data_IF_001949476572
#
_entry.id   IF_001949476572
#
_cell.length_a   1.000
_cell.length_b   1.000
_cell.length_c   1.000
_cell.angle_alpha   90.00
_cell.angle_beta   90.00
_cell.angle_gamma   90.00
#
_symmetry.space_group_name_H-M   'P 1'
#
loop_
_entity.id
_entity.type
_entity.pdbx_description
1 polymer ?
#
# COMPACT_ATOMS: atom_id res chain seq x y z
N UNK A 1 17.39 1.86 9.77
CA UNK A 1 16.54 0.76 9.50
C UNK A 1 16.00 1.47 7.83
N UNK A 2 16.99 1.16 6.99
CA UNK A 2 16.56 1.90 5.65
C UNK A 2 14.90 1.73 5.32
N UNK A 3 14.31 2.67 5.11
CA UNK A 3 13.15 1.98 4.58
C UNK A 3 12.37 2.80 2.87
N UNK A 4 12.09 2.07 2.02
CA UNK A 4 11.27 2.98 0.69
C UNK A 4 9.74 2.61 0.95
N UNK A 5 9.34 3.36 0.75
CA UNK A 5 7.74 3.80 0.48
C UNK A 5 7.44 3.25 -1.02
N UNK A 6 6.90 2.38 -1.46
CA UNK A 6 6.01 1.92 -2.74
C UNK A 6 4.64 2.18 -2.80
N UNK A 7 4.11 3.37 -3.53
CA UNK A 7 2.85 4.24 -3.98
C UNK A 7 2.86 3.44 -5.55
N UNK A 8 1.33 2.67 -5.77
CA UNK A 8 1.20 2.00 -6.56
C UNK A 8 0.19 3.04 -7.38
N UNK A 9 0.19 3.46 -8.78
CA UNK A 9 -0.60 4.64 -9.35
C UNK A 9 -0.92 3.90 -10.44
N UNK A 10 -2.35 4.44 -11.03
CA UNK A 10 -2.42 4.16 -12.34
C UNK A 10 -3.56 5.32 -12.94
N UNK A 11 -3.18 6.34 -13.87
CA UNK A 11 -4.08 7.75 -14.59
C UNK A 11 -4.76 8.23 -13.14
N UNK A 12 -4.51 8.19 -12.14
CA UNK A 12 -5.35 9.33 -11.17
C UNK A 12 -3.96 10.17 -10.64
N UNK A 13 -3.58 11.51 -11.51
CA UNK A 13 -2.63 11.95 -11.15
C UNK A 13 -2.65 13.28 -9.95
N UNK A 14 -4.36 13.10 -9.78
CA UNK A 14 -4.63 14.25 -8.48
C UNK A 14 -4.73 13.69 -7.62
N UNK A 15 -5.25 12.16 -7.52
CA UNK A 15 -4.93 11.49 -6.20
C UNK A 15 -3.68 11.26 -5.67
N UNK A 16 -2.32 10.69 -6.66
CA UNK A 16 -1.31 10.82 -6.64
C UNK A 16 -0.59 11.95 -5.75
N UNK A 17 -0.91 12.95 -6.33
CA UNK A 17 -0.43 14.58 -6.01
C UNK A 17 -1.02 14.62 -4.38
N UNK A 18 -2.20 14.11 -4.22
CA UNK A 18 -2.10 14.46 -2.54
C UNK A 18 -2.09 13.16 -1.83
N UNK A 19 -1.43 12.24 -2.16
CA UNK A 19 -1.08 10.75 -0.97
C UNK A 19 0.27 11.32 -1.13
N UNK A 20 1.30 11.87 -2.12
CA UNK A 20 2.70 12.53 -1.81
C UNK A 20 2.66 13.36 -1.07
N UNK A 21 1.64 14.44 -0.73
CA UNK A 21 1.94 15.49 -0.42
C UNK A 21 1.61 15.10 0.78
N UNK A 22 0.56 14.16 1.49
CA UNK A 22 0.80 13.32 2.42
C UNK A 22 2.10 12.98 3.29
N UNK A 23 2.85 11.98 2.03
CA UNK A 23 4.17 11.83 2.74
C UNK A 23 5.54 13.17 2.97
N UNK A 24 4.65 14.27 2.47
CA UNK A 24 5.80 15.56 2.46
C UNK A 24 5.33 15.62 4.24
N UNK A 25 4.48 15.21 4.67
CA UNK A 25 3.61 15.86 5.97
C UNK A 25 4.24 14.81 7.42
N UNK A 26 4.96 13.56 6.56
CA UNK A 26 5.27 12.55 7.78
C UNK A 26 6.36 13.16 8.95
N UNK A 27 6.18 12.60 10.29
CA UNK A 27 6.93 13.05 11.45
C UNK A 27 8.39 12.40 10.90
N UNK A 28 8.74 11.44 10.40
CA UNK A 28 9.86 10.95 9.88
C UNK A 28 10.40 10.76 8.46
N UNK A 29 10.90 11.98 7.83
CA UNK A 29 11.42 11.89 6.56
C UNK A 29 12.72 10.96 6.18
N UNK A 30 13.17 10.15 6.87
CA UNK A 30 14.39 8.85 6.55
C UNK A 30 13.69 7.91 5.73
N UNK A 31 13.56 8.14 4.61
CA UNK A 31 12.64 7.23 3.77
C UNK A 31 12.83 7.66 2.41
N UNK A 32 13.18 6.56 1.48
CA UNK A 32 12.97 7.10 -0.04
C UNK A 32 11.17 6.43 -0.56
N UNK A 33 11.16 7.11 -1.76
CA UNK A 33 9.94 6.72 -2.38
C UNK A 33 9.69 6.30 -3.43
N UNK A 34 9.11 5.20 -3.89
CA UNK A 34 9.15 4.45 -5.11
C UNK A 34 7.65 4.51 -5.56
N UNK A 35 7.06 5.12 -6.84
CA UNK A 35 6.08 5.38 -7.34
C UNK A 35 6.48 4.46 -8.75
N UNK A 36 5.26 3.71 -8.08
CA UNK A 36 5.01 2.30 -9.03
C UNK A 36 4.02 2.67 -10.05
N UNK A 37 4.05 3.34 -11.34
CA UNK A 37 3.25 3.53 -12.13
C UNK A 37 3.17 2.32 -13.21
N UNK A 38 1.07 1.92 -12.80
CA UNK A 38 0.92 0.82 -13.77
C UNK A 38 0.42 0.73 -15.33
N UNK A 39 1.15 2.06 -16.03
CA UNK A 39 1.07 2.77 -17.38
C UNK A 39 0.28 3.53 -17.73
N UNK A 40 0.13 4.46 -16.39
CA UNK A 40 0.11 5.53 -16.95
C UNK A 40 0.49 6.63 -18.20
N UNK A 41 -0.58 7.55 -18.64
CA UNK A 41 -0.21 8.66 -19.31
C UNK A 41 0.87 9.49 -19.11
N UNK A 42 1.14 10.40 -19.83
CA UNK A 42 2.18 11.94 -19.78
C UNK A 42 1.84 12.70 -18.94
N UNK A 43 0.41 12.98 -18.66
CA UNK A 43 0.08 13.45 -17.52
C UNK A 43 0.04 13.13 -16.24
N UNK A 44 0.02 11.83 -15.76
CA UNK A 44 0.43 11.13 -14.18
C UNK A 44 1.74 11.36 -14.33
N UNK A 45 2.68 11.31 -15.68
CA UNK A 45 4.45 11.74 -15.55
C UNK A 45 4.66 13.12 -15.31
N UNK A 46 4.18 13.58 -15.96
CA UNK A 46 4.74 15.28 -15.58
C UNK A 46 3.97 16.00 -13.75
N UNK A 47 3.23 15.39 -12.98
CA UNK A 47 2.67 15.75 -12.11
C UNK A 47 3.95 14.75 -11.09
N UNK A 48 3.89 13.49 -11.45
CA UNK A 48 5.78 12.99 -11.14
C UNK A 48 6.69 13.56 -10.64
N UNK A 49 6.91 14.16 -12.25
CA UNK A 49 7.98 15.15 -11.98
C UNK A 49 7.85 16.30 -11.71
N UNK A 50 6.53 16.83 -10.93
CA UNK A 50 6.67 18.23 -10.30
C UNK A 50 7.17 17.74 -9.11
N UNK A 51 6.26 16.60 -8.25
CA UNK A 51 6.39 16.52 -7.29
C UNK A 51 7.77 15.83 -6.94
N UNK A 52 8.22 15.52 -7.63
CA UNK A 52 10.06 15.23 -7.33
C UNK A 52 10.98 16.32 -6.93
N UNK A 53 10.36 17.89 -7.44
CA UNK A 53 10.86 19.10 -7.34
C UNK A 53 11.25 19.36 -5.57
N UNK A 54 9.52 19.29 -5.39
CA UNK A 54 9.66 19.83 -4.00
C UNK A 54 9.37 19.01 -3.03
N UNK A 55 10.02 17.57 -3.30
CA UNK A 55 10.12 16.77 -2.25
C UNK A 55 11.54 16.53 -1.04
N UNK A 56 10.95 16.51 -0.09
CA UNK A 56 11.84 16.65 1.04
C UNK A 56 12.79 15.06 1.45
N UNK A 57 12.73 14.21 0.49
CA UNK A 57 13.32 12.87 0.45
C UNK A 57 13.25 12.87 -1.39
N UNK A 58 13.75 11.23 -1.43
CA UNK A 58 14.11 10.93 -2.79
C UNK A 58 12.63 10.58 -3.70
N UNK A 59 12.19 10.76 -4.41
CA UNK A 59 11.00 9.90 -5.41
C UNK A 59 11.98 9.49 -6.45
N UNK A 60 11.74 8.11 -6.56
CA UNK A 60 11.77 7.24 -8.26
C UNK A 60 10.50 7.06 -8.43
N UNK A 61 10.94 6.97 -9.99
CA UNK A 61 9.20 6.78 -10.87
C UNK A 61 10.01 5.06 -11.57
N UNK A 62 8.82 3.83 -11.30
CA UNK A 62 9.52 3.02 -12.27
C UNK A 62 7.83 2.95 -12.66
N UNK A 63 7.72 2.57 -14.31
CA UNK A 63 6.53 2.55 -15.19
C UNK A 63 7.16 1.23 -16.11
N UNK A 64 5.69 0.77 -16.45
CA UNK A 64 5.65 0.26 -17.83
C UNK A 64 4.84 0.36 -18.66
N UNK A 65 4.91 -0.28 -19.67
CA UNK A 65 3.31 -0.20 -21.00
C UNK A 65 2.04 -0.65 -20.04
N UNK A 66 1.17 0.59 -20.95
CA UNK A 66 -0.20 0.12 -20.39
C UNK A 66 -0.76 -1.16 -21.15
N UNK A 67 -0.34 -2.38 -20.42
CA UNK A 67 -1.38 -3.69 -21.10
C UNK A 67 -2.10 -4.35 -20.02
N UNK A 68 -3.14 -3.27 -19.70
CA UNK A 68 -4.32 -3.43 -18.51
C UNK A 68 -3.87 -3.83 -17.20
N UNK A 69 -4.69 -3.71 -16.31
CA UNK A 69 -4.21 -4.01 -15.13
C UNK A 69 -3.28 -4.99 -14.32
N UNK A 70 -1.82 -4.45 -14.48
CA UNK A 70 -0.70 -5.57 -13.85
C UNK A 70 0.36 -5.04 -12.38
N UNK A 71 -0.94 -4.54 -11.06
CA UNK A 71 -0.72 -4.25 -10.54
C UNK A 71 0.89 -5.09 -9.51
N UNK A 72 0.58 -6.15 -9.74
CA UNK A 72 1.68 -7.68 -9.44
C UNK A 72 3.28 -7.22 -9.64
N UNK A 73 3.04 -7.27 -11.47
CA UNK A 73 4.17 -6.67 -12.09
C UNK A 73 4.74 -5.36 -11.93
N UNK A 74 3.86 -4.44 -11.61
CA UNK A 74 4.67 -2.92 -11.35
C UNK A 74 5.03 -2.62 -10.37
N UNK A 75 4.51 -3.92 -8.61
CA UNK A 75 5.29 -3.46 -7.72
C UNK A 75 6.13 -4.26 -7.39
N UNK A 76 6.35 -5.90 -8.20
CA UNK A 76 8.05 -6.20 -8.31
C UNK A 76 8.82 -5.31 -8.89
N UNK A 77 8.54 -4.83 -9.79
CA UNK A 77 9.38 -3.82 -10.36
C UNK A 77 9.96 -2.76 -9.84
N UNK A 78 9.16 -1.91 -8.52
CA UNK A 78 9.21 -1.15 -7.78
C UNK A 78 10.13 -2.18 -6.47
N UNK A 79 10.03 -2.79 -6.18
CA UNK A 79 10.50 -4.23 -5.03
C UNK A 79 12.04 -4.25 -5.59
N UNK A 80 12.29 -4.56 -7.00
CA UNK A 80 13.64 -4.36 -7.24
C UNK A 80 14.36 -3.42 -7.42
N UNK A 81 13.90 -1.87 -8.05
CA UNK A 81 14.36 -0.89 -7.88
C UNK A 81 14.70 -0.38 -6.22
N UNK A 82 13.98 -0.82 -5.34
CA UNK A 82 13.86 -0.14 -3.56
C UNK A 82 15.13 -0.51 -3.19
N UNK A 83 15.69 0.70 -2.77
CA UNK A 83 17.00 0.15 -1.87
C UNK A 83 16.65 0.05 -0.55
N UNK A 84 15.55 -0.09 0.18
CA UNK A 84 15.35 -0.05 1.87
C UNK A 84 15.34 -1.65 2.09
N UNK A 85 15.71 -1.86 2.99
CA UNK A 85 15.74 -3.14 3.58
C UNK A 85 14.16 -3.69 4.13
N UNK A 86 13.79 -2.83 4.61
CA UNK A 86 12.50 -2.89 4.71
C UNK A 86 11.03 -1.65 3.45
N UNK A 87 9.99 -2.57 3.81
CA UNK A 87 9.59 -1.66 2.11
C UNK A 87 7.76 -2.06 2.79
N UNK A 88 7.42 -0.45 2.66
CA UNK A 88 6.19 -0.27 2.86
C UNK A 88 5.23 0.29 2.10
N UNK A 89 4.40 -0.79 1.40
CA UNK A 89 3.13 -0.43 0.60
C UNK A 89 2.26 0.42 1.02
N UNK A 90 1.64 1.11 -0.12
CA UNK A 90 0.05 1.75 -0.09
C UNK A 90 -0.07 1.62 -1.29
N UNK A 91 -1.45 2.12 -2.43
CA UNK A 91 -2.06 3.01 -3.10
C UNK A 91 -1.84 4.11 -3.31
N UNK A 92 -1.44 4.74 -4.43
CA UNK A 92 -2.21 6.37 -4.85
C UNK A 92 -3.51 6.93 -4.75
N UNK A 93 -4.18 6.17 -3.37
CA UNK A 93 -5.50 6.82 -3.57
C UNK A 93 -5.83 7.05 -1.76
N UNK A 94 -4.29 6.28 -1.31
CA UNK A 94 -4.37 6.37 0.32
C UNK A 94 -3.79 7.62 0.97
N UNK A 95 -4.34 8.16 1.33
CA UNK A 95 -3.41 9.05 2.15
C UNK A 95 -2.66 8.97 3.55
N UNK A 96 -1.50 8.89 4.01
CA UNK A 96 -0.74 8.69 4.99
C UNK A 96 -1.52 9.38 6.03
N UNK A 97 -1.56 9.14 7.41
CA UNK A 97 -1.48 10.11 9.14
C UNK A 97 -0.01 10.66 8.42
N UNK A 98 0.26 11.13 9.43
CA UNK A 98 1.90 11.72 9.82
C UNK A 98 2.61 10.99 10.29
N UNK A 99 1.85 10.20 10.97
CA UNK A 99 2.83 9.06 11.92
C UNK A 99 2.87 7.62 11.02
N UNK A 100 2.76 7.75 9.90
CA UNK A 100 2.49 6.52 9.32
C UNK A 100 3.58 5.74 9.16
N UNK A 101 4.69 6.24 8.22
CA UNK A 101 5.95 5.76 8.27
C UNK A 101 6.87 5.35 9.24
N UNK A 102 6.34 6.70 11.08
CA UNK A 102 6.91 6.34 11.84
C UNK A 102 6.92 4.57 12.68
N UNK A 103 5.38 4.80 12.37
CA UNK A 103 4.56 3.80 12.77
C UNK A 103 4.63 2.19 12.79
N UNK A 104 5.01 2.53 11.05
CA UNK A 104 5.35 1.12 10.51
C UNK A 104 6.76 1.03 10.20
N UNK A 105 8.09 1.43 10.95
CA UNK A 105 9.41 1.35 11.22
C UNK A 105 9.54 0.95 12.77
N UNK A 106 8.34 1.98 13.93
CA UNK A 106 8.40 1.34 15.00
C UNK A 106 7.70 -0.15 15.66
N UNK A 107 7.07 -0.48 14.25
CA UNK A 107 6.12 -2.41 14.46
C UNK A 107 6.95 -2.93 13.93
N UNK A 108 7.95 -2.24 12.90
CA UNK A 108 8.88 -3.61 12.07
C UNK A 108 9.89 -4.48 12.97
N UNK A 109 9.39 -6.17 12.69
CA UNK A 109 9.83 -7.04 13.54
C UNK A 109 10.20 -8.07 12.64
N UNK A 110 10.95 -8.66 13.07
CA UNK A 110 11.64 -9.78 12.13
C UNK A 110 11.13 -10.98 12.03
N UNK A 111 10.54 -11.68 11.08
CA UNK A 111 9.81 -12.79 10.68
C UNK A 111 8.21 -11.90 11.09
N UNK A 112 7.61 -11.45 10.78
CA UNK A 112 6.75 -10.35 10.87
C UNK A 112 6.40 -9.34 9.71
N UNK A 113 5.25 -9.69 8.60
CA UNK A 113 4.50 -8.46 8.09
C UNK A 113 3.88 -7.70 8.47
N UNK A 114 3.53 -6.52 8.85
CA UNK A 114 2.15 -5.47 9.10
C UNK A 114 0.98 -5.35 8.07
N UNK A 115 0.35 -5.45 8.41
CA UNK A 115 -1.16 -5.42 7.66
C UNK A 115 -1.47 -4.06 8.62
N UNK A 116 -2.08 -3.12 7.82
CA UNK A 116 -2.30 -1.92 8.08
C UNK A 116 -4.24 -2.03 8.32
N UNK A 117 -4.98 -0.38 7.86
CA UNK A 117 -6.15 -0.40 7.58
C UNK A 117 -6.25 0.83 7.21
N UNK A 118 -7.12 1.19 5.93
CA UNK A 118 -7.69 2.25 5.43
C UNK A 118 -9.06 2.75 6.06
N UNK A 119 -9.51 3.93 6.22
CA UNK A 119 -10.78 4.76 6.40
C UNK A 119 -11.42 5.24 4.90
N UNK A 120 -12.52 4.42 4.51
CA UNK A 120 -12.54 5.30 3.25
C UNK A 120 -13.71 6.68 3.35
N UNK A 121 -13.40 7.49 2.38
CA UNK A 121 -13.97 8.80 2.58
C UNK A 121 -15.21 8.75 1.54
N UNK A 122 -16.08 9.46 1.42
CA UNK A 122 -16.92 9.81 0.65
C UNK A 122 -17.10 10.67 -0.18
N UNK A 123 -17.43 10.53 -1.25
CA UNK A 123 -17.32 10.95 -3.14
C UNK A 123 -17.03 12.77 -2.69
N UNK A 124 -17.94 13.30 -1.51
CA UNK A 124 -18.15 14.66 -1.59
C UNK A 124 -16.85 15.27 -0.78
N UNK A 125 -16.26 14.06 0.16
CA UNK A 125 -15.03 14.43 0.72
C UNK A 125 -13.74 14.91 -0.04
N UNK A 126 -13.81 13.13 -0.75
CA UNK A 126 -12.61 13.18 -1.90
C UNK A 126 -12.71 14.11 -2.66
N UNK A 127 -13.86 14.92 -3.49
CA UNK A 127 -13.80 16.28 -4.26
C UNK A 127 -13.14 17.34 -3.19
N UNK A 128 -13.56 17.58 -2.42
CA UNK A 128 -12.75 18.79 -1.56
C UNK A 128 -11.50 19.22 -1.51
N UNK A 129 -11.17 17.29 -1.40
CA UNK A 129 -9.64 17.09 -1.19
C UNK A 129 -8.87 17.65 -2.02
N UNK A 130 -9.52 16.57 -3.40
CA UNK A 130 -8.55 16.98 -4.86
C UNK A 130 -8.84 18.31 -4.88
N UNK A 131 -10.12 18.96 -4.29
CA UNK A 131 -9.87 20.57 -5.16
C UNK A 131 -8.79 21.63 -3.93
N UNK A 132 -7.85 21.15 -2.64
CA UNK A 132 -7.67 21.60 -2.11
C UNK A 132 -8.35 22.79 -1.19
N UNK A 133 -9.45 22.35 -1.59
CA UNK A 133 -10.43 22.84 -0.56
C UNK A 133 -10.57 22.55 1.10
N UNK A 134 -10.08 21.32 1.34
CA UNK A 134 -9.82 20.56 2.96
C UNK A 134 -8.44 20.07 2.96
N UNK A 135 -7.33 20.78 4.26
CA UNK A 135 -6.43 20.32 3.67
C UNK A 135 -6.18 19.07 4.45
N UNK A 136 -4.74 18.26 3.95
CA UNK A 136 -4.72 16.62 4.38
C UNK A 136 -4.26 16.49 5.60
N UNK A 137 -3.12 17.43 5.76
CA UNK A 137 -2.12 17.13 6.71
C UNK A 137 -2.56 17.33 8.20
N UNK A 138 -3.66 17.73 8.87
CA UNK A 138 -4.16 17.74 10.40
C UNK A 138 -5.32 17.84 10.59
N UNK A 139 -5.62 16.52 10.54
CA UNK A 139 -6.70 16.44 10.92
C UNK A 139 -7.16 16.61 12.98
N UNK A 140 -7.37 17.41 13.59
CA UNK A 140 -8.06 17.55 14.69
C UNK A 140 -9.07 16.52 15.08
N UNK A 141 -8.97 15.29 16.11
CA UNK A 141 -9.70 14.78 16.76
C UNK A 141 -11.06 15.04 16.42
N UNK A 142 -11.52 16.18 16.56
CA UNK A 142 -12.45 17.32 16.44
C UNK A 142 -13.22 17.09 14.93
N UNK A 143 -12.32 17.27 14.13
CA UNK A 143 -12.42 17.20 12.39
C UNK A 143 -12.77 15.78 11.78
N UNK A 144 -12.24 14.86 12.83
CA UNK A 144 -12.53 13.49 12.26
C UNK A 144 -13.94 13.36 13.03
N UNK A 145 -13.81 13.54 14.09
CA UNK A 145 -15.32 13.61 14.63
C UNK A 145 -16.73 13.96 13.94
N UNK A 146 -16.47 15.09 13.53
CA UNK A 146 -17.44 15.72 12.46
C UNK A 146 -17.68 15.07 11.23
N UNK A 147 -16.71 14.70 10.67
CA UNK A 147 -16.65 13.82 9.05
C UNK A 147 -17.29 12.08 9.62
N UNK A 148 -16.79 11.82 11.11
CA UNK A 148 -17.91 10.53 11.10
C UNK A 148 -19.08 10.61 11.65
N UNK A 149 -19.14 11.52 12.01
CA UNK A 149 -20.94 12.20 11.96
C UNK A 149 -21.91 12.56 11.00
N UNK A 150 -21.26 13.02 9.92
CA UNK A 150 -22.10 13.61 8.46
C UNK A 150 -21.45 12.30 7.78
N UNK A 151 -20.98 10.87 8.14
CA UNK A 151 -20.40 10.18 7.00
C UNK A 151 -19.80 10.27 6.20
N UNK A 152 -19.07 11.30 6.50
CA UNK A 152 -17.84 11.22 5.23
C UNK A 152 -16.85 10.67 5.51
N UNK A 153 -16.46 10.07 6.63
CA UNK A 153 -15.71 8.53 6.70
C UNK A 153 -16.67 7.65 7.34
N UNK A 154 -15.87 5.95 7.23
CA UNK A 154 -16.76 5.14 7.45
C UNK A 154 -16.67 4.26 8.62
N UNK A 155 -15.62 5.51 9.16
CA UNK A 155 -14.63 4.38 10.67
C UNK A 155 -14.07 5.12 11.67
N UNK A 156 -14.49 5.57 12.06
CA UNK A 156 -13.32 6.79 13.85
C UNK A 156 -12.61 6.07 14.61
N UNK A 157 -12.27 4.63 14.81
CA UNK A 157 -11.49 3.65 15.43
C UNK A 157 -10.17 3.65 14.80
N UNK A 158 -10.12 3.51 13.69
CA UNK A 158 -8.58 3.32 12.98
C UNK A 158 -7.85 4.55 13.11
N UNK A 159 -8.51 6.28 13.02
CA UNK A 159 -8.04 7.29 13.44
C UNK A 159 -7.30 7.19 14.38
N UNK A 160 -7.88 6.99 16.05
CA UNK A 160 -6.81 6.54 16.94
C UNK A 160 -5.99 6.14 16.87
N UNK A 161 -4.60 6.72 16.82
CA UNK A 161 -3.42 5.77 16.73
C UNK A 161 -3.19 5.87 17.79
N UNK A 162 -2.90 4.77 17.83
CA UNK A 162 -2.15 3.53 19.35
C UNK A 162 -0.94 2.49 18.76
N UNK A 163 -0.03 2.67 19.34
CA UNK A 163 1.33 1.82 19.90
C UNK A 163 1.23 0.93 20.28
N UNK A 164 0.29 1.24 21.70
CA UNK A 164 0.25 0.54 22.78
C UNK A 164 -0.11 -0.80 22.84
N UNK A 165 -0.89 -1.34 21.81
CA UNK A 165 -1.96 -2.80 21.84
C UNK A 165 -0.57 -3.96 21.23
N UNK A 166 0.69 -3.51 21.61
CA UNK A 166 1.81 -4.46 21.57
C UNK A 166 0.94 -5.83 21.04
N UNK A 167 1.30 -6.73 22.65
CA UNK A 167 0.71 -7.41 22.79
C UNK A 167 -0.72 -8.64 21.85
N UNK A 168 -1.25 -7.35 21.74
CA UNK A 168 -2.69 -7.95 20.91
C UNK A 168 -2.56 -7.91 19.49
N UNK A 169 -1.23 -7.11 19.09
CA UNK A 169 -0.89 -7.25 17.47
C UNK A 169 -0.33 -8.69 16.61
N UNK A 170 -0.06 -9.50 17.90
CA UNK A 170 0.42 -10.72 17.16
C UNK A 170 -0.57 -12.41 17.89
N UNK A 171 -1.92 -11.44 17.81
CA UNK A 171 -3.09 -12.47 18.00
C UNK A 171 -3.85 -13.28 16.96
N UNK A 172 -3.33 -13.06 15.87
CA UNK A 172 -3.64 -14.01 14.75
C UNK A 172 -2.48 -14.33 14.01
N UNK A 173 -1.73 -14.64 14.29
CA UNK A 173 -0.30 -14.63 13.30
C UNK A 173 -0.57 -14.99 11.80
N UNK A 174 -1.31 -16.20 11.62
CA UNK A 174 -1.83 -16.61 10.37
C UNK A 174 -2.59 -16.37 9.77
N UNK A 175 -3.15 -15.10 9.50
CA UNK A 175 -4.07 -14.52 9.32
C UNK A 175 -3.74 -14.16 8.14
N UNK A 176 -4.29 -14.40 6.91
CA UNK A 176 -4.15 -13.81 5.42
C UNK A 176 -5.35 -12.67 4.99
N UNK A 177 -6.59 -13.14 5.71
CA UNK A 177 -7.95 -12.63 5.16
C UNK A 177 -7.87 -11.20 5.52
N UNK A 178 -8.10 -10.51 4.49
CA UNK A 178 -8.30 -8.96 4.24
C UNK A 178 -7.30 -8.39 4.85
N UNK A 179 -5.91 -8.69 4.36
CA UNK A 179 -4.57 -8.18 4.68
C UNK A 179 -4.47 -7.69 3.22
N UNK A 180 -4.22 -6.18 2.86
CA UNK A 180 -4.08 -5.41 1.61
C UNK A 180 -3.06 -4.70 1.42
N UNK A 181 -2.43 -4.63 0.46
CA UNK A 181 -1.15 -3.55 -0.03
C UNK A 181 -1.44 -2.52 -0.37
N UNK A 182 -2.44 -1.71 -0.10
CA UNK A 182 -2.42 -0.68 0.22
C UNK A 182 -2.37 -0.10 1.74
N UNK A 183 -2.02 -0.88 2.50
CA UNK A 183 -1.48 -1.17 4.17
C UNK A 183 -0.72 -1.59 4.48
N UNK A 184 0.30 -2.18 3.79
CA UNK A 184 1.33 -3.29 4.00
C UNK A 184 2.78 -2.99 4.66
N UNK A 185 3.38 -3.79 5.07
CA UNK A 185 4.82 -4.08 4.64
C UNK A 185 5.20 -5.20 5.61
N UNK A 186 6.36 -5.44 4.69
CA UNK A 186 7.79 -6.04 4.78
C UNK A 186 8.94 -6.30 4.72
N UNK A 187 10.05 -6.67 5.56
CA UNK A 187 11.48 -7.10 4.76
C UNK A 187 11.61 -7.85 3.48
N UNK A 188 12.67 -6.54 2.63
CA UNK A 188 12.72 -6.63 0.90
C UNK A 188 13.02 -8.29 1.40
N UNK A 189 14.22 -8.69 2.24
CA UNK A 189 14.46 -9.92 2.35
C UNK A 189 13.32 -11.14 2.33
N UNK A 190 12.20 -11.37 2.87
CA UNK A 190 11.22 -11.96 3.10
C UNK A 190 10.48 -11.90 1.39
N UNK A 191 10.35 -10.84 0.90
CA UNK A 191 9.70 -10.66 -0.34
C UNK A 191 10.50 -11.36 -1.42
N UNK A 192 11.58 -11.26 -1.23
CA UNK A 192 12.62 -11.84 -2.25
C UNK A 192 12.86 -13.52 -2.21
N UNK A 193 12.71 -14.63 -0.68
CA UNK A 193 12.35 -15.33 -0.26
C UNK A 193 10.74 -16.18 -0.76
N UNK A 194 9.70 -15.45 -1.40
CA UNK A 194 8.93 -15.92 -1.75
C UNK A 194 8.67 -15.08 -3.55
N UNK A 195 9.94 -14.59 -3.96
CA UNK A 195 9.45 -14.44 -5.04
C UNK A 195 8.78 -12.94 -5.50
N UNK A 196 8.51 -12.48 -4.46
CA UNK A 196 7.29 -11.35 -4.92
C UNK A 196 6.06 -11.51 -4.85
N UNK A 197 5.02 -10.83 -5.64
CA UNK A 197 4.12 -10.99 -5.98
C UNK A 197 3.77 -11.92 -7.30
N UNK A 198 3.22 -12.65 -7.18
CA UNK A 198 2.84 -13.46 -8.79
C UNK A 198 2.38 -12.90 -9.84
N UNK A 199 2.67 -12.50 -10.90
CA UNK A 199 2.75 -11.67 -11.89
C UNK A 199 1.17 -12.14 -12.88
N UNK A 200 0.82 -13.49 -12.85
CA UNK A 200 -0.05 -14.22 -13.61
C UNK A 200 -1.39 -13.59 -12.92
N UNK A 201 -1.39 -12.84 -12.07
CA UNK A 201 -2.64 -11.90 -11.57
C UNK A 201 -3.09 -10.62 -12.11
N UNK A 202 -3.47 -11.04 -13.13
CA UNK A 202 -4.07 -9.76 -13.85
C UNK A 202 -5.64 -9.59 -14.09
N UNK A 203 -5.69 -8.19 -14.03
CA UNK A 203 -6.91 -7.58 -13.38
C UNK A 203 -7.06 -7.54 -12.05
N UNK A 204 -8.33 -7.18 -11.40
CA UNK A 204 -8.25 -6.57 -10.33
C UNK A 204 -8.43 -7.96 -9.46
N UNK A 205 -7.49 -8.07 -8.06
CA UNK A 205 -8.00 -8.75 -6.89
C UNK A 205 -6.95 -10.14 -6.68
N UNK A 206 -6.64 -10.16 -5.27
CA UNK A 206 -5.95 -11.39 -4.72
C UNK A 206 -4.74 -11.90 -4.85
N UNK A 207 -4.40 -10.54 -5.88
CA UNK A 207 -2.68 -10.38 -5.75
C UNK A 207 -1.59 -10.67 -4.21
N UNK A 208 -2.65 -9.59 -3.56
CA UNK A 208 -2.09 -9.24 -1.95
C UNK A 208 -2.76 -10.78 -1.38
N UNK A 209 -3.82 -11.58 -1.41
CA UNK A 209 -3.72 -12.43 -0.62
C UNK A 209 -3.08 -13.87 -0.91
N UNK A 210 -2.40 -13.72 -2.37
CA UNK A 210 -1.24 -14.64 -2.76
C UNK A 210 -0.29 -14.42 -2.10
N UNK A 211 1.10 -13.24 -2.53
CA UNK A 211 1.38 -12.99 -1.56
C UNK A 211 1.70 -13.46 -0.23
N UNK A 212 0.43 -12.69 0.52
CA UNK A 212 0.10 -13.54 1.94
C UNK A 212 0.25 -14.82 2.20
N UNK A 213 -0.42 -15.31 1.38
CA UNK A 213 -0.12 -16.64 2.08
C UNK A 213 0.87 -17.60 1.72
N UNK A 214 1.27 -16.92 0.94
CA UNK A 214 3.09 -17.40 0.76
C UNK A 214 4.15 -16.87 1.86
N UNK A 215 4.10 -15.69 2.04
CA UNK A 215 5.09 -15.30 3.26
C UNK A 215 4.59 -16.13 4.57
N UNK A 216 3.04 -16.41 5.17
CA UNK A 216 2.56 -17.55 5.98
C UNK A 216 3.61 -18.65 6.29
N UNK A 217 3.19 -19.18 4.44
CA UNK A 217 4.52 -20.41 4.77
C UNK A 217 5.32 -20.66 4.24
N UNK A 218 6.15 -19.28 4.19
CA UNK A 218 7.73 -19.17 4.41
C UNK A 218 8.31 -18.93 5.55
N UNK A 219 7.41 -18.90 6.61
CA UNK A 219 7.24 -18.71 8.48
C UNK A 219 7.16 -17.59 9.06
N UNK A 220 6.97 -16.36 7.67
CA UNK A 220 6.57 -14.62 8.02
C UNK A 220 5.09 -14.83 8.70
N UNK A 221 4.94 -14.46 10.15
CA UNK A 221 3.77 -13.79 10.47
C UNK A 221 3.13 -12.56 10.27
N UNK A 222 1.97 -12.87 10.51
CA UNK A 222 1.10 -11.39 10.70
C UNK A 222 1.07 -10.71 11.65
N UNK A 223 1.33 -9.52 11.46
CA UNK A 223 1.55 -8.37 13.12
C UNK A 223 0.14 -7.24 12.26
N UNK A 224 -0.66 -6.67 13.10
CA UNK A 224 -1.64 -6.31 13.00
C UNK A 224 -1.33 -5.03 13.59
N UNK A 225 -1.47 -4.03 12.33
CA UNK A 225 -1.33 -2.44 12.43
C UNK A 225 -2.01 -1.45 12.46
N UNK A 226 -3.26 -2.57 12.19
CA UNK A 226 -4.82 -0.96 11.57
C UNK A 226 -4.85 -0.22 12.41
N UNK A 227 -4.77 0.20 13.63
CA UNK A 227 -5.08 0.90 14.51
C UNK A 227 -3.57 1.86 15.26
N UNK A 228 -2.20 1.64 14.29
CA UNK A 228 -1.37 2.31 14.06
C UNK A 228 -1.02 2.54 13.13
N UNK A 229 -1.33 2.27 12.14
CA UNK A 229 -1.07 2.82 10.63
C UNK A 229 -2.43 2.94 9.60
N UNK A 230 -3.24 3.95 10.36
CA UNK A 230 -4.21 3.89 9.06
C UNK A 230 -3.66 5.31 7.81
N UNK A 231 -4.55 4.85 6.93
CA UNK A 231 -4.53 5.78 5.57
C UNK A 231 -6.20 6.04 5.16
N UNK A 232 -6.17 7.50 4.61
CA UNK A 232 -7.25 8.22 4.38
C UNK A 232 -7.92 7.50 2.75
N UNK A 233 -8.39 6.77 2.48
CA UNK A 233 -8.82 6.12 1.21
C UNK A 233 -9.53 7.18 0.09
N UNK A 234 -9.22 7.50 -0.85
CA UNK A 234 -10.13 8.41 -1.45
C UNK A 234 -10.96 7.91 -2.16
N UNK A 235 -12.01 8.04 -2.92
CA UNK A 235 -13.54 7.48 -3.55
C UNK A 235 -13.26 7.50 -4.74
N UNK A 236 -13.45 6.27 -5.02
CA UNK A 236 -13.27 5.99 -6.76
C UNK A 236 -14.71 4.70 -6.78
N UNK A 237 -14.77 5.03 -8.78
CA UNK A 237 -16.14 3.66 -8.87
C UNK A 237 -15.02 2.79 -8.63
N UNK A 238 -16.05 1.58 -8.37
CA UNK A 238 -15.09 0.06 -8.33
C UNK A 238 -14.73 -0.19 -9.81
N UNK A 239 -13.10 -0.99 -9.35
CA UNK A 239 -12.85 -1.79 -10.52
C UNK A 239 -13.58 -2.54 -11.14
N UNK A 240 -13.10 -2.75 -12.64
CA UNK A 240 -14.10 -4.22 -12.96
C UNK A 240 -13.44 -5.49 -12.44
N UNK A 241 -14.56 -6.54 -12.18
CA UNK A 241 -14.10 -7.76 -11.56
C UNK A 241 -14.33 -9.08 -12.40
N UNK A 242 -14.01 -8.77 -13.79
CA UNK A 242 -13.98 -9.51 -14.86
C UNK A 242 -12.67 -10.73 -14.29
N UNK A 243 -11.78 -10.60 -13.96
CA UNK A 243 -10.57 -11.42 -13.84
C UNK A 243 -10.95 -12.13 -11.98
N UNK A 244 -11.68 -12.02 -11.53
CA UNK A 244 -12.08 -12.46 -9.96
C UNK A 244 -12.13 -14.05 -10.12
N UNK A 245 -13.15 -14.05 -10.58
CA UNK A 245 -13.25 -15.71 -10.47
C UNK A 245 -11.88 -16.56 -10.56
N UNK A 246 -11.11 -16.21 -12.04
CA UNK A 246 -9.91 -16.55 -12.54
C UNK A 246 -8.84 -16.56 -11.63
N UNK A 247 -8.64 -15.59 -10.59
CA UNK A 247 -7.92 -15.38 -9.41
C UNK A 247 -8.30 -15.61 -8.32
N UNK A 248 -9.53 -15.85 -8.45
CA UNK A 248 -10.12 -17.06 -6.86
C UNK A 248 -9.27 -18.67 -7.18
N UNK A 249 -9.43 -19.13 -8.56
CA UNK A 249 -9.05 -20.10 -8.67
C UNK A 249 -7.98 -20.65 -8.25
N UNK A 250 -6.60 -19.47 -8.86
CA UNK A 250 -4.78 -19.23 -8.05
C UNK A 250 -4.90 -19.32 -6.93
N UNK A 251 -6.11 -18.00 -6.28
CA UNK A 251 -5.59 -18.74 -4.77
C UNK A 251 -6.26 -19.63 -3.89
N UNK A 252 -6.94 -20.63 -4.93
CA UNK A 252 -7.41 -21.59 -4.15
C UNK A 252 -5.84 -22.77 -4.26
N UNK A 253 -6.21 -23.27 -5.54
CA UNK A 253 -4.68 -23.68 -6.21
C UNK A 253 -3.28 -23.86 -5.06
N UNK A 254 -3.04 -22.03 -5.01
CA UNK A 254 -1.76 -21.98 -3.71
C UNK A 254 -1.96 -22.08 -2.42
N UNK A 255 -3.59 -22.17 -1.82
CA UNK A 255 -3.75 -22.20 -1.23
C UNK A 255 -3.43 -23.91 -0.47
N UNK A 256 -4.13 -24.89 -1.36
CA UNK A 256 -3.90 -26.46 -1.61
C UNK A 256 -2.27 -26.65 -2.01
N UNK A 257 -1.32 -26.19 -2.02
CA UNK A 257 -0.03 -26.69 -2.43
C UNK A 257 1.10 -26.38 -1.54
N UNK A 258 2.11 -26.81 -1.35
CA UNK A 258 2.79 -26.37 -0.57
C UNK A 258 4.36 -25.40 -1.54
N UNK A 259 3.75 -24.96 -2.12
CA UNK A 259 4.69 -24.05 -3.03
C UNK A 259 4.97 -22.39 -2.44
N UNK A 260 5.64 -22.15 -1.85
CA UNK A 260 6.48 -20.65 -1.49
C UNK A 260 6.97 -19.58 -2.27
N UNK A 261 6.92 -19.69 -3.21
CA UNK A 261 7.58 -18.92 -4.31
C UNK A 261 6.77 -18.62 -5.57
N UNK A 262 6.73 -17.56 -6.07
CA UNK A 262 5.75 -17.28 -7.22
C UNK A 262 6.61 -17.71 -8.45
N UNK A 263 5.39 -18.32 -9.34
CA UNK A 263 5.81 -18.50 -10.77
C UNK A 263 6.73 -17.58 -11.12
N UNK A 264 6.03 -16.49 -11.36
CA UNK A 264 6.37 -14.95 -12.24
C UNK A 264 6.64 -14.27 -11.45
N UNK A 265 7.93 -13.83 -10.63
CA UNK A 265 7.67 -12.66 -9.73
C UNK A 265 9.10 -11.81 -10.25
N UNK A 266 10.00 -11.66 -9.16
CA UNK A 266 11.38 -11.47 -8.91
C UNK A 266 12.19 -11.62 -9.39
N UNK A 267 13.02 -12.66 -9.57
CA UNK A 267 13.69 -13.82 -9.95
C UNK A 267 13.65 -13.61 -12.27
N UNK A 268 12.28 -13.04 -12.00
CA UNK A 268 12.17 -13.29 -13.52
C UNK A 268 12.30 -11.95 -14.34
N UNK A 269 12.54 -10.56 -13.16
CA UNK A 269 12.65 -9.17 -13.96
C UNK A 269 14.01 -9.15 -14.31
N UNK A 270 14.31 -9.39 -15.32
CA UNK A 270 15.39 -8.95 -16.08
C UNK A 270 16.55 -7.59 -15.55
N UNK A 271 18.01 -7.88 -15.18
CA UNK A 271 18.59 -6.60 -14.71
C UNK A 271 18.87 -5.23 -15.30
#
# INVERSE_FOLDING_TARGET
MKTTVIVTTYNRPDALASVVQGFFLQEDLDFDLVIADDGSDRHTRDVISQLKLDAPFEISHVWHEDLGFRAAAIRNKAIRASRGEYLIFTDGDCIPRTSFVSNHKKLAEHGYFLAGNRVLLSRTLTQKILTHDVGIGQWHSWTILKYYFVRDINRLMPLISSTWLTPFRKSSPSRWEGVKTCNFSAWRSDLFKVNGFEEQYEGWGLEDSDLVVRLLKNGVKHKNARQATPTLHLWHTENDRGSLERNQERLRAIMSSDRIKANIGLEQIGL
#
